data_IF_325607203160
#
_entry.id   IF_325607203160
#
_cell.length_a   1.000
_cell.length_b   1.000
_cell.length_c   1.000
_cell.angle_alpha   90.00
_cell.angle_beta   90.00
_cell.angle_gamma   90.00
#
_symmetry.space_group_name_H-M   'P 1'
#
loop_
_entity.id
_entity.type
_entity.pdbx_description
1 polymer ?
#
# COMPACT_ATOMS: atom_id res chain seq x y z
N UNK A 1 -9.11 -21.60 1.21
CA UNK A 1 -8.00 -20.22 1.59
C UNK A 1 -9.03 -19.52 0.26
N UNK A 2 -9.37 -18.45 0.29
CA UNK A 2 -10.39 -17.69 -0.05
C UNK A 2 -8.89 -16.63 -0.54
N UNK A 3 -8.52 -16.82 -2.13
CA UNK A 3 -7.62 -15.67 -2.26
C UNK A 3 -8.19 -14.27 -2.08
N UNK A 4 -7.09 -13.25 -1.36
CA UNK A 4 -7.71 -12.18 -1.65
C UNK A 4 -7.50 -11.56 -3.33
N UNK A 5 -8.83 -10.79 -3.99
CA UNK A 5 -8.80 -10.66 -5.22
C UNK A 5 -7.62 -9.70 -5.62
N UNK A 6 -7.60 -9.94 -7.02
CA UNK A 6 -6.10 -9.23 -7.02
C UNK A 6 -6.52 -8.23 -8.33
N UNK A 7 -6.55 -7.25 -7.02
CA UNK A 7 -7.75 -5.79 -7.54
C UNK A 7 -6.43 -4.58 -7.89
N UNK A 8 -5.71 -4.95 -8.82
CA UNK A 8 -5.00 -4.10 -9.39
C UNK A 8 -5.37 -3.23 -10.59
N UNK A 9 -5.28 -2.00 -10.57
CA UNK A 9 -5.95 -1.05 -11.50
C UNK A 9 -4.81 -0.35 -12.17
N UNK A 10 -4.75 0.30 -13.54
CA UNK A 10 -3.74 0.53 -14.86
C UNK A 10 -4.45 1.98 -14.00
N UNK A 11 -2.92 2.89 -13.78
CA UNK A 11 -3.27 4.42 -13.45
C UNK A 11 -2.47 4.93 -15.11
N UNK A 12 -3.52 5.70 -15.31
CA UNK A 12 -2.99 6.63 -16.53
C UNK A 12 -2.25 7.99 -16.08
N UNK A 13 -2.61 8.43 -14.93
CA UNK A 13 -1.36 9.60 -14.20
C UNK A 13 -0.70 9.21 -13.18
N UNK A 14 0.06 9.80 -12.78
CA UNK A 14 0.92 10.31 -11.72
C UNK A 14 -0.17 10.29 -10.14
N UNK A 15 -0.83 11.42 -10.73
CA UNK A 15 -1.71 11.48 -9.75
C UNK A 15 -2.76 10.47 -9.50
N UNK A 16 -3.20 9.72 -10.24
CA UNK A 16 -4.63 8.68 -10.18
C UNK A 16 -3.83 7.74 -9.20
N UNK A 17 -2.62 7.26 -9.86
CA UNK A 17 -1.58 6.14 -8.86
C UNK A 17 -1.48 6.54 -7.38
N UNK A 18 -1.25 7.99 -7.11
CA UNK A 18 -0.49 8.46 -5.66
C UNK A 18 -2.42 8.79 -5.32
N UNK A 19 -3.39 8.81 -5.92
CA UNK A 19 -5.01 8.91 -5.37
C UNK A 19 -4.96 7.47 -5.21
N UNK A 20 -5.04 6.92 -5.93
CA UNK A 20 -5.39 4.69 -5.46
C UNK A 20 -4.51 4.57 -4.53
N UNK A 21 -3.28 4.96 -4.26
CA UNK A 21 -2.42 4.69 -3.14
C UNK A 21 -2.87 4.75 -1.72
N UNK A 22 -3.37 6.11 -1.44
CA UNK A 22 -3.55 7.06 -0.65
C UNK A 22 -5.09 5.91 -0.39
N UNK A 23 -6.40 6.26 -1.20
CA UNK A 23 -7.19 5.84 -0.97
C UNK A 23 -7.36 4.31 -0.21
N UNK A 24 -6.64 3.30 -0.78
CA UNK A 24 -6.20 1.97 -0.24
C UNK A 24 -5.54 1.82 0.98
N UNK A 25 -4.90 2.78 1.33
CA UNK A 25 -3.97 2.65 2.95
C UNK A 25 -4.77 2.71 3.78
N UNK A 26 -6.03 4.40 3.37
CA UNK A 26 -6.75 4.63 4.14
C UNK A 26 -7.80 3.99 4.34
N UNK A 27 -8.29 2.86 3.68
CA UNK A 27 -9.38 1.75 3.61
C UNK A 27 -9.03 0.35 4.53
N UNK A 28 -7.05 0.28 4.32
CA UNK A 28 -6.64 -0.67 5.11
C UNK A 28 -6.23 -0.33 6.62
N UNK A 29 -6.12 0.73 7.21
CA UNK A 29 -6.08 1.73 8.51
C UNK A 29 -7.16 1.25 9.19
N UNK A 30 -8.09 1.99 8.19
CA UNK A 30 -9.46 2.00 8.75
C UNK A 30 -9.67 0.93 9.20
N UNK A 31 -10.10 -0.23 7.98
CA UNK A 31 -10.51 -1.75 8.83
C UNK A 31 -9.34 -2.26 9.28
N UNK A 32 -8.37 -1.87 9.82
CA UNK A 32 -7.62 -3.10 10.78
C UNK A 32 -8.20 -2.30 11.86
N UNK A 33 -7.74 -0.57 12.38
CA UNK A 33 -8.31 -0.14 13.06
C UNK A 33 -9.75 -0.79 13.75
N UNK A 34 -10.88 -0.25 12.83
CA UNK A 34 -12.05 -0.91 13.39
C UNK A 34 -12.15 -2.33 13.81
N UNK A 35 -11.63 -3.49 12.95
CA UNK A 35 -11.14 -4.48 13.53
C UNK A 35 -10.61 -4.48 14.89
N UNK A 36 -9.56 -3.99 15.44
CA UNK A 36 -9.03 -4.34 16.65
C UNK A 36 -9.81 -4.02 17.58
N UNK A 37 -10.88 -2.05 17.25
CA UNK A 37 -11.76 -1.61 18.25
C UNK A 37 -13.02 -3.03 18.57
N UNK A 38 -13.35 -3.87 17.35
CA UNK A 38 -14.40 -4.70 17.70
C UNK A 38 -13.30 -5.84 18.55
N UNK A 39 -12.05 -6.31 18.03
CA UNK A 39 -11.85 -7.36 18.77
C UNK A 39 -11.37 -7.00 20.55
N UNK A 40 -10.81 -5.56 21.30
CA UNK A 40 -10.82 -5.31 22.18
C UNK A 40 -12.15 -4.89 22.73
N UNK A 41 -13.02 -4.68 22.27
CA UNK A 41 -14.64 -4.94 23.06
C UNK A 41 -15.28 -6.36 23.15
N UNK A 42 -15.53 -6.97 21.96
CA UNK A 42 -16.30 -7.61 21.77
C UNK A 42 -15.74 -9.35 21.49
N UNK A 43 -14.22 -9.34 21.67
CA UNK A 43 -13.44 -10.84 21.13
C UNK A 43 -13.77 -11.53 20.25
N UNK A 44 -14.24 -10.41 19.42
CA UNK A 44 -14.66 -10.98 17.58
C UNK A 44 -13.30 -10.88 17.00
N UNK A 45 -12.86 -11.95 16.44
CA UNK A 45 -11.78 -11.88 15.13
C UNK A 45 -12.18 -11.85 14.15
N UNK A 46 -11.39 -10.93 13.27
CA UNK A 46 -11.58 -10.57 11.94
C UNK A 46 -11.60 -11.97 11.29
N UNK A 47 -12.88 -11.99 10.02
CA UNK A 47 -12.48 -13.14 9.45
C UNK A 47 -11.50 -12.80 7.58
N UNK A 48 -11.49 -14.46 7.10
CA UNK A 48 -10.27 -14.24 5.93
C UNK A 48 -10.37 -13.51 5.17
N UNK A 49 -11.85 -12.58 4.56
CA UNK A 49 -11.88 -11.59 3.58
C UNK A 49 -11.34 -10.18 4.69
N UNK A 50 -11.61 -9.76 6.00
CA UNK A 50 -11.17 -8.54 6.66
C UNK A 50 -9.78 -8.69 6.34
N UNK A 51 -9.31 -9.89 6.97
CA UNK A 51 -8.08 -9.61 6.82
C UNK A 51 -7.38 -8.90 5.25
N UNK A 52 -7.75 -9.51 4.28
CA UNK A 52 -7.40 -9.04 2.79
C UNK A 52 -6.88 -7.59 2.77
N UNK A 53 -8.24 -7.20 4.05
CA UNK A 53 -8.26 -5.60 4.17
C UNK A 53 -6.96 -4.59 4.35
N UNK A 54 -6.31 -5.51 5.71
CA UNK A 54 -5.59 -4.76 6.07
C UNK A 54 -4.18 -4.83 5.59
N UNK A 55 -4.13 -4.67 4.02
CA UNK A 55 -2.52 -5.04 3.47
C UNK A 55 -2.44 -3.19 2.83
N UNK A 56 -1.02 -3.07 2.97
CA UNK A 56 -0.47 -2.08 2.28
C UNK A 56 -0.72 -2.14 0.87
N UNK A 57 -0.67 -0.77 0.33
CA UNK A 57 -1.01 -0.78 -1.56
C UNK A 57 -0.03 -1.26 -1.80
N UNK A 58 -0.01 -1.56 -2.73
CA UNK A 58 1.47 -2.13 -3.66
C UNK A 58 1.22 -1.30 -4.94
N UNK A 59 2.30 -0.76 -5.73
CA UNK A 59 2.79 0.11 -6.42
C UNK A 59 3.83 -0.67 -7.70
N UNK A 60 3.43 -1.44 -8.84
CA UNK A 60 3.87 -1.81 -9.98
C UNK A 60 4.43 -0.66 -10.75
N UNK A 61 5.26 -1.18 -11.49
CA UNK A 61 5.86 -0.30 -12.69
C UNK A 61 6.37 -1.36 -13.65
N UNK A 62 5.78 -1.54 -14.52
CA UNK A 62 6.11 -2.46 -15.74
C UNK A 62 6.87 -1.90 -16.72
N UNK A 63 8.43 -1.75 -16.92
CA UNK A 63 8.30 -0.88 -18.15
C UNK A 63 9.12 -2.19 -19.36
N UNK A 64 8.35 -2.22 -20.68
CA UNK A 64 8.18 -3.01 -21.58
C UNK A 64 9.54 -2.92 -22.59
N UNK A 65 10.21 -1.92 -22.36
CA UNK A 65 11.48 -1.21 -23.40
C UNK A 65 10.95 -1.56 -24.73
N UNK A 66 10.39 0.14 -25.01
CA UNK A 66 10.65 -0.60 -26.78
C UNK A 66 11.30 0.97 -27.12
N UNK A 67 12.42 0.60 -27.69
CA UNK A 67 13.66 1.49 -28.66
C UNK A 67 14.61 1.92 -27.92
N UNK A 68 14.95 3.15 -27.97
CA UNK A 68 16.01 3.41 -27.45
C UNK A 68 16.13 4.36 -26.06
N UNK A 69 16.70 3.66 -24.99
CA UNK A 69 16.43 4.47 -23.73
C UNK A 69 16.57 5.81 -23.62
N UNK A 70 16.33 6.50 -22.80
CA UNK A 70 15.54 8.03 -22.81
C UNK A 70 16.70 8.15 -22.40
N UNK A 71 17.75 9.43 -22.51
CA UNK A 71 18.99 9.97 -21.68
C UNK A 71 18.05 10.60 -21.33
N UNK A 72 18.53 10.85 -19.62
CA UNK A 72 18.16 12.06 -18.95
C UNK A 72 19.32 12.34 -18.39
N UNK A 73 19.14 13.84 -17.65
CA UNK A 73 20.38 14.36 -16.96
C UNK A 73 20.46 13.77 -15.56
N UNK A 74 18.80 13.79 -15.51
CA UNK A 74 18.68 13.32 -13.92
C UNK A 74 19.38 11.93 -13.22
N UNK A 75 19.81 11.91 -11.60
CA UNK A 75 20.19 11.33 -11.15
C UNK A 75 19.71 10.26 -10.55
N UNK A 76 18.23 10.56 -10.37
CA UNK A 76 16.57 9.84 -10.06
C UNK A 76 15.83 9.54 -10.83
N UNK A 77 14.89 8.76 -10.71
CA UNK A 77 13.79 8.67 -11.24
C UNK A 77 14.23 8.07 -13.11
N UNK A 78 14.84 7.20 -12.75
CA UNK A 78 15.75 6.02 -14.41
C UNK A 78 15.16 4.31 -13.95
N UNK A 79 14.98 3.74 -15.01
CA UNK A 79 14.97 2.40 -15.03
C UNK A 79 15.61 2.13 -16.30
N UNK A 80 16.49 1.17 -16.03
CA UNK A 80 17.99 1.01 -16.75
C UNK A 80 17.30 -0.43 -17.49
N UNK A 81 16.42 -1.30 -17.00
CA UNK A 81 16.50 -2.90 -17.61
C UNK A 81 14.88 -2.85 -17.53
N UNK A 82 14.41 -3.40 -18.95
CA UNK A 82 13.08 -4.26 -18.96
C UNK A 82 12.60 -4.51 -17.77
N UNK A 83 11.12 -4.88 -17.36
CA UNK A 83 10.87 -5.84 -16.34
C UNK A 83 10.27 -4.75 -15.51
N UNK A 84 9.14 -5.88 -14.35
CA UNK A 84 8.09 -5.12 -13.21
C UNK A 84 8.93 -5.01 -11.98
N UNK A 85 8.81 -3.53 -11.86
CA UNK A 85 9.43 -3.34 -10.38
C UNK A 85 8.26 -2.75 -9.51
N UNK A 86 7.71 -4.10 -8.05
CA UNK A 86 7.35 -3.58 -7.17
C UNK A 86 7.20 -2.95 -5.83
N UNK A 87 6.48 -2.42 -4.99
CA UNK A 87 6.72 -1.83 -3.89
C UNK A 87 5.63 -1.63 -3.04
N UNK A 88 5.70 -2.08 -1.69
CA UNK A 88 4.39 -1.83 -0.83
C UNK A 88 4.43 0.11 0.12
N UNK A 89 3.38 0.99 -0.19
CA UNK A 89 3.51 1.78 0.00
C UNK A 89 2.82 2.22 1.36
N UNK A 90 3.26 3.20 2.14
CA UNK A 90 2.93 3.36 3.53
C UNK A 90 2.70 4.63 3.66
N UNK A 91 1.66 5.45 4.65
CA UNK A 91 1.50 6.88 4.03
C UNK A 91 1.87 7.61 2.85
N UNK A 92 0.90 6.79 1.64
CA UNK A 92 0.92 7.75 0.63
C UNK A 92 0.05 9.18 0.25
N UNK A 93 -0.58 9.87 1.65
CA UNK A 93 -0.79 11.34 1.49
C UNK A 93 0.59 11.88 2.11
N UNK A 94 1.26 11.49 2.81
CA UNK A 94 1.81 12.38 3.61
C UNK A 94 2.94 12.62 2.47
N UNK A 95 3.69 11.40 1.93
CA UNK A 95 4.54 11.01 1.03
C UNK A 95 4.30 11.85 -0.56
N UNK A 96 2.73 12.40 -0.56
CA UNK A 96 2.31 12.84 -1.80
C UNK A 96 3.41 13.32 -2.62
N UNK A 97 3.59 14.53 -2.45
CA UNK A 97 5.02 15.29 -2.86
C UNK A 97 5.76 14.45 -3.74
N UNK A 98 6.40 13.55 -2.57
CA UNK A 98 7.78 12.41 -3.13
C UNK A 98 7.25 12.01 -4.00
N UNK A 99 6.08 10.47 -3.86
CA UNK A 99 5.79 10.32 -5.10
C UNK A 99 5.33 10.58 -6.33
N UNK A 100 4.75 11.80 -6.50
CA UNK A 100 4.83 12.94 -7.57
C UNK A 100 6.13 13.18 -8.16
N UNK A 101 7.10 13.04 -7.33
CA UNK A 101 8.51 13.88 -7.91
C UNK A 101 9.12 12.99 -8.23
N UNK A 102 8.87 11.45 -8.10
CA UNK A 102 9.51 10.12 -8.34
C UNK A 102 8.17 9.54 -9.88
N UNK A 103 7.29 9.69 -9.81
CA UNK A 103 6.59 9.10 -10.92
C UNK A 103 6.23 9.94 -12.16
N UNK A 104 5.84 11.33 -12.19
CA UNK A 104 6.16 12.43 -12.89
C UNK A 104 7.18 11.83 -14.02
N UNK A 105 8.37 12.39 -13.80
CA UNK A 105 9.18 12.08 -14.53
C UNK A 105 9.49 10.72 -15.23
N UNK A 106 9.24 9.79 -14.50
CA UNK A 106 9.15 7.92 -15.26
C UNK A 106 8.09 8.09 -15.79
N UNK A 107 6.87 8.06 -15.95
CA UNK A 107 5.65 7.82 -16.76
C UNK A 107 6.06 8.60 -18.19
N UNK A 108 6.59 10.00 -17.70
CA UNK A 108 6.78 10.77 -19.20
C UNK A 108 8.32 10.70 -19.65
N UNK A 109 8.97 9.75 -19.41
CA UNK A 109 10.09 9.49 -19.95
C UNK A 109 10.35 8.03 -20.62
N UNK A 110 9.45 7.10 -19.72
CA UNK A 110 9.77 5.26 -20.03
C UNK A 110 8.06 5.65 -20.55
N UNK A 111 7.98 4.60 -21.64
CA UNK A 111 6.57 3.81 -21.53
C UNK A 111 6.69 2.37 -20.62
N UNK A 112 6.16 3.26 -19.21
CA UNK A 112 5.51 2.12 -18.46
C UNK A 112 4.08 1.75 -18.20
N UNK A 113 3.92 0.79 -17.63
CA UNK A 113 2.50 0.54 -17.35
C UNK A 113 2.78 0.61 -15.87
N UNK A 114 1.67 2.08 -15.59
CA UNK A 114 1.69 1.36 -13.77
C UNK A 114 0.60 1.05 -13.27
N UNK A 115 0.92 0.30 -12.07
CA UNK A 115 -0.32 -0.33 -11.74
C UNK A 115 -0.26 0.01 -10.15
N UNK A 116 -1.69 -0.04 -9.60
CA UNK A 116 -1.66 0.36 -8.46
C UNK A 116 -3.15 -1.13 -7.35
N UNK A 117 -2.67 -1.38 -6.56
CA UNK A 117 -3.24 -2.69 -6.17
C UNK A 117 -3.03 -3.03 -4.37
N UNK A 118 -4.06 -4.05 -3.92
CA UNK A 118 -3.46 -4.27 -2.57
C UNK A 118 -2.05 -5.65 -2.66
N UNK A 119 -1.50 -5.56 -1.38
CA UNK A 119 -0.26 -6.23 -1.58
C UNK A 119 -0.70 -7.34 -1.20
N UNK A 120 0.47 -8.23 -0.97
CA UNK A 120 0.37 -9.25 -0.22
C UNK A 120 0.84 -9.08 1.18
N UNK A 121 1.17 -7.98 1.66
CA UNK A 121 1.77 -7.46 3.17
C UNK A 121 0.88 -6.67 4.16
N UNK A 122 0.60 -7.41 4.81
CA UNK A 122 0.22 -6.96 6.10
C UNK A 122 0.06 -6.04 6.92
N UNK A 123 -0.28 -4.43 7.11
CA UNK A 123 0.22 -3.44 7.90
C UNK A 123 0.10 -4.20 9.75
N UNK A 124 1.15 -4.16 10.21
CA UNK A 124 1.34 -4.26 11.65
C UNK A 124 0.65 -3.60 12.12
N UNK A 125 -0.65 -4.05 13.51
CA UNK A 125 -1.37 -3.47 14.03
C UNK A 125 -0.87 -2.23 14.85
N UNK A 126 0.68 -2.22 15.57
CA UNK A 126 1.02 -1.44 16.14
C UNK A 126 1.13 -0.16 15.37
N UNK A 127 0.86 0.19 14.08
CA UNK A 127 1.42 1.41 13.41
C UNK A 127 -0.23 1.99 13.34
N UNK A 128 -1.40 1.05 13.46
CA UNK A 128 -2.47 2.10 13.22
C UNK A 128 -3.37 2.13 14.93
N UNK A 129 -2.31 1.78 16.15
CA UNK A 129 -3.50 2.40 17.29
C UNK A 129 -2.73 3.65 17.61
N UNK A 130 -3.58 5.01 17.94
CA UNK A 130 -3.65 6.29 17.93
C UNK A 130 -3.03 6.49 19.39
N UNK A 131 -3.21 5.71 20.41
CA UNK A 131 -3.07 6.40 21.58
C UNK A 131 -2.17 4.67 22.62
N UNK A 132 -1.47 4.51 23.62
CA UNK A 132 -1.31 3.56 24.13
C UNK A 132 -2.37 3.10 25.09
N UNK A 133 -3.53 4.17 25.54
CA UNK A 133 -4.14 4.05 26.12
C UNK A 133 -5.49 2.97 25.81
N UNK A 134 -5.03 2.77 24.63
CA UNK A 134 -6.47 2.03 24.05
C UNK A 134 -6.37 0.40 24.45
N UNK A 135 -5.07 0.12 24.36
CA UNK A 135 -5.01 -1.43 24.61
C UNK A 135 -4.90 -1.51 26.51
N UNK A 136 -4.31 -0.34 27.41
CA UNK A 136 -4.59 -0.47 28.58
C UNK A 136 -5.37 -0.69 29.20
N UNK A 137 -7.00 -0.42 28.50
CA UNK A 137 -8.00 -0.66 29.52
C UNK A 137 -8.83 -2.28 28.91
N UNK A 138 -8.30 -2.30 27.83
CA UNK A 138 -9.06 -3.60 27.52
C UNK A 138 -8.85 -4.92 28.17
N UNK A 139 -7.61 -5.26 28.90
CA UNK A 139 -7.62 -6.69 29.57
C UNK A 139 -6.28 -7.49 28.57
N UNK A 140 -6.37 -7.17 27.48
CA UNK A 140 -6.07 -7.53 26.39
C UNK A 140 -4.26 -7.24 25.67
N UNK A 141 -3.53 -8.43 26.32
CA UNK A 141 -2.38 -8.04 25.82
C UNK A 141 -1.70 -8.12 24.46
N UNK A 142 -0.45 -7.51 24.16
CA UNK A 142 -0.12 -7.60 22.63
C UNK A 142 0.18 -9.10 22.26
N UNK A 143 0.55 -9.38 23.64
CA UNK A 143 1.50 -10.93 23.03
C UNK A 143 0.03 -11.66 22.26
N UNK A 144 -1.21 -11.48 23.03
CA UNK A 144 -2.53 -11.92 22.43
C UNK A 144 -2.58 -11.05 20.90
N UNK A 145 -2.66 -10.07 21.19
CA UNK A 145 -2.91 -9.07 19.52
C UNK A 145 -2.02 -9.89 18.43
N UNK A 146 -0.47 -10.45 18.84
CA UNK A 146 -0.19 -10.98 17.87
C UNK A 146 -0.13 -12.31 17.00
N UNK A 147 -0.90 -12.85 17.67
CA UNK A 147 -1.91 -14.41 17.48
C UNK A 147 -2.88 -14.61 17.06
N UNK A 148 -4.25 -13.26 16.97
CA UNK A 148 -5.29 -13.31 16.60
C UNK A 148 -5.23 -12.13 14.69
#
# INVERSE_FOLDING_TARGET
>A
MKACSDDFIIAHTPEEAVDRLAALHQEATGALSHALKRYLKERIRPDASEHCLFRYPELRLTYLCQGEVPTTVRAYAKVQVPGTYAITVTQPAAFRKYLLEQLRPLMNDFTLRVEVGRSQQNIPYPYVVEGGDELAGSGVTAAELARV
#
